data_IF_537110254949
#
_entry.id   IF_537110254949
#
_cell.length_a   1.000
_cell.length_b   1.000
_cell.length_c   1.000
_cell.angle_alpha   90.00
_cell.angle_beta   90.00
_cell.angle_gamma   90.00
#
_symmetry.space_group_name_H-M   'P 1'
#
loop_
_entity.id
_entity.type
_entity.pdbx_description
1 polymer ?
#
# COMPACT_ATOMS: atom_id res chain seq x y z
N UNK A 1 9.94 16.31 -6.40
CA UNK A 1 10.60 15.20 -8.13
C UNK A 1 8.58 15.06 -8.69
N UNK A 2 7.31 15.09 -8.35
CA UNK A 2 6.18 15.06 -9.21
C UNK A 2 6.58 13.29 -10.03
N UNK A 3 7.14 12.70 -9.89
CA UNK A 3 7.42 11.12 -10.49
C UNK A 3 6.34 10.19 -9.82
N UNK A 4 5.21 10.56 -8.82
CA UNK A 4 4.33 9.96 -8.03
C UNK A 4 5.44 8.77 -7.18
N UNK A 5 6.29 8.91 -6.89
CA UNK A 5 6.71 7.38 -5.62
C UNK A 5 6.31 7.89 -4.14
N UNK A 6 5.74 9.29 -3.69
CA UNK A 6 4.76 9.31 -2.15
C UNK A 6 3.98 8.37 -2.65
N UNK A 7 3.64 8.92 -3.94
CA UNK A 7 1.65 7.83 -4.16
C UNK A 7 1.79 6.67 -4.53
N UNK A 8 2.90 6.19 -5.05
CA UNK A 8 3.07 4.68 -5.25
C UNK A 8 3.29 4.33 -3.66
N UNK A 9 4.08 4.49 -2.39
CA UNK A 9 4.59 4.31 -1.55
C UNK A 9 3.20 4.11 -1.26
N UNK A 10 2.33 5.10 -0.75
CA UNK A 10 0.99 5.24 -0.23
C UNK A 10 0.10 4.34 -0.30
N UNK A 11 0.03 3.97 -1.81
CA UNK A 11 -0.87 2.76 -2.01
C UNK A 11 0.31 1.32 -1.86
N UNK A 12 1.31 0.99 -1.88
CA UNK A 12 1.83 0.05 -1.29
C UNK A 12 1.82 -0.38 0.58
N UNK A 13 1.62 1.30 1.26
CA UNK A 13 0.98 0.87 2.41
C UNK A 13 -0.20 0.76 2.78
N UNK A 14 -0.75 0.73 2.11
CA UNK A 14 -2.17 0.71 2.16
C UNK A 14 -3.45 2.02 2.41
N UNK A 15 -2.41 3.22 2.73
CA UNK A 15 -3.01 4.68 3.04
C UNK A 15 -3.96 4.83 1.32
N UNK A 16 -3.74 4.81 0.88
CA UNK A 16 -4.87 5.38 -0.81
C UNK A 16 -4.96 3.77 -1.26
N UNK A 17 -6.03 3.56 -2.17
CA UNK A 17 -7.03 2.68 -2.66
C UNK A 17 -6.48 3.02 -4.62
N UNK A 18 -6.09 2.16 -4.98
CA UNK A 18 -5.78 2.23 -6.31
C UNK A 18 -7.06 2.46 -6.88
N UNK A 19 -7.75 3.76 -8.33
CA UNK A 19 -8.77 3.25 -8.80
C UNK A 19 -9.07 1.85 -9.87
N UNK A 20 -7.85 1.19 -9.95
CA UNK A 20 -7.86 0.08 -10.57
C UNK A 20 -6.54 -0.77 -10.08
N UNK A 21 -6.70 -2.13 -10.57
CA UNK A 21 -5.89 -3.45 -10.20
C UNK A 21 -5.85 -3.86 -8.61
N UNK A 22 -4.96 -3.94 -8.15
CA UNK A 22 -4.90 -4.09 -6.62
C UNK A 22 -3.56 -4.56 -6.29
N UNK A 23 -3.58 -4.53 -4.71
CA UNK A 23 -1.88 -4.58 -4.06
C UNK A 23 -1.77 -5.44 -3.15
N UNK A 24 -1.23 -6.61 -3.05
CA UNK A 24 -1.04 -7.90 -2.23
C UNK A 24 0.51 -8.01 -2.04
N UNK A 25 0.76 -8.52 -0.87
CA UNK A 25 1.71 -9.11 0.38
C UNK A 25 1.63 -10.35 0.17
N UNK A 26 2.16 -11.52 -0.07
CA UNK A 26 2.05 -12.77 -0.05
C UNK A 26 0.74 -13.18 -0.74
N UNK A 27 0.27 -12.70 -1.54
CA UNK A 27 -1.02 -12.64 -2.20
C UNK A 27 -2.29 -12.61 -1.21
N UNK A 28 -2.34 -11.30 -0.03
CA UNK A 28 -3.26 -11.05 0.68
C UNK A 28 -3.08 -9.71 0.01
N UNK A 29 -4.41 -8.99 0.14
CA UNK A 29 -4.64 -7.79 -0.34
C UNK A 29 -4.03 -6.93 0.86
N UNK A 30 -3.67 -5.57 0.53
CA UNK A 30 -2.97 -4.59 1.74
C UNK A 30 -4.39 -3.97 1.88
N UNK A 31 -5.15 -3.52 0.96
CA UNK A 31 -6.35 -2.49 1.34
C UNK A 31 -7.27 -3.52 2.84
N UNK A 32 -7.90 -2.70 3.82
CA UNK A 32 -8.36 -3.10 5.07
C UNK A 32 -7.72 -4.68 5.52
N UNK A 33 -6.72 -4.98 5.46
CA UNK A 33 -6.14 -6.03 5.73
C UNK A 33 -4.95 -5.79 7.39
N UNK A 34 -5.03 -5.79 8.23
CA UNK A 34 -4.84 -5.11 9.46
C UNK A 34 -3.50 -6.95 9.65
N UNK A 35 -4.21 -7.96 9.14
CA UNK A 35 -2.66 -8.70 9.47
C UNK A 35 -1.22 -8.42 8.56
N UNK A 36 -1.68 -8.21 7.46
CA UNK A 36 -1.04 -7.48 6.19
C UNK A 36 -0.07 -6.31 6.50
N UNK A 37 -0.97 -5.18 7.21
CA UNK A 37 -0.47 -3.64 8.07
C UNK A 37 0.90 -3.84 9.11
N UNK A 38 0.30 -5.10 9.91
CA UNK A 38 1.29 -5.20 11.14
C UNK A 38 2.64 -6.05 10.89
N UNK A 39 2.66 -6.30 9.52
CA UNK A 39 3.88 -6.91 8.95
C UNK A 39 4.82 -5.54 8.56
N UNK A 40 4.40 -4.50 7.88
CA UNK A 40 4.92 -2.81 6.76
C UNK A 40 5.09 -2.06 8.14
N UNK A 41 6.58 -1.32 8.55
CA UNK A 41 6.50 -0.32 9.21
C UNK A 41 6.64 0.85 8.00
N UNK A 42 5.87 2.06 7.93
CA UNK A 42 5.99 2.82 7.01
C UNK A 42 6.24 4.43 7.80
N UNK A 43 7.31 4.87 7.42
CA UNK A 43 8.17 5.98 7.90
C UNK A 43 7.69 7.60 6.83
N UNK A 44 6.78 8.18 7.20
CA UNK A 44 6.55 9.37 6.08
C UNK A 44 7.53 10.20 5.97
#
# INVERSE_FOLDING_TARGET
NGAGKTTLIKHLAGVFIPDSGSICIDGQPVFENLSVKSRIAYIP
#
